data_IF_373423548687
#
_entry.id   IF_373423548687
#
_cell.length_a   1.000
_cell.length_b   1.000
_cell.length_c   1.000
_cell.angle_alpha   90.00
_cell.angle_beta   90.00
_cell.angle_gamma   90.00
#
_symmetry.space_group_name_H-M   'P 1'
#
loop_
_entity.id
_entity.type
_entity.pdbx_description
1 polymer ?
#
# COMPACT_ATOMS: atom_id res chain seq x y z
N UNK A 1 -7.99 11.96 37.18
CA UNK A 1 -8.24 11.69 35.59
C UNK A 1 -8.65 12.92 34.79
N UNK A 2 -8.23 13.94 34.74
CA UNK A 2 -8.01 15.12 33.76
C UNK A 2 -7.01 15.19 33.31
N UNK A 3 -5.91 14.53 33.61
CA UNK A 3 -4.68 15.17 32.68
C UNK A 3 -4.67 14.10 30.97
N UNK A 4 -5.86 13.36 31.33
CA UNK A 4 -5.75 12.33 29.74
C UNK A 4 -6.41 13.24 28.94
N UNK A 5 -7.16 14.21 29.10
CA UNK A 5 -7.94 14.78 27.90
C UNK A 5 -7.36 15.86 27.19
N UNK A 6 -6.35 16.80 28.37
CA UNK A 6 -5.52 17.77 27.54
C UNK A 6 -4.53 16.93 26.94
N UNK A 7 -3.84 15.58 27.34
CA UNK A 7 -2.78 14.92 26.82
C UNK A 7 -3.47 14.68 25.39
N UNK A 8 -4.71 13.75 25.29
CA UNK A 8 -5.20 13.92 23.70
C UNK A 8 -6.05 14.93 22.98
N UNK A 9 -6.49 16.20 23.60
CA UNK A 9 -6.82 17.49 22.63
C UNK A 9 -5.27 17.91 22.09
N UNK A 10 -4.14 17.69 22.90
CA UNK A 10 -2.83 18.02 22.26
C UNK A 10 -2.40 17.75 21.33
N UNK A 11 -2.66 16.20 21.21
CA UNK A 11 -1.89 15.27 20.41
C UNK A 11 -3.00 15.27 19.04
N UNK A 12 -4.41 15.40 19.13
CA UNK A 12 -5.38 16.03 17.93
C UNK A 12 -4.66 16.85 17.05
N UNK A 13 -4.45 18.31 17.96
CA UNK A 13 -4.31 19.24 17.83
C UNK A 13 -2.52 19.56 16.79
N UNK A 14 -1.55 18.38 17.01
CA UNK A 14 -0.26 18.64 16.63
C UNK A 14 -0.56 17.54 15.37
N UNK A 15 -1.10 16.44 14.85
CA UNK A 15 -1.76 15.55 14.02
C UNK A 15 -2.30 16.81 12.92
N UNK A 16 -3.59 17.68 13.42
CA UNK A 16 -4.10 18.76 12.36
C UNK A 16 -3.13 19.77 12.18
N UNK A 17 -1.93 20.38 12.52
CA UNK A 17 -1.13 20.98 12.60
C UNK A 17 -0.12 20.03 10.91
N UNK A 18 0.12 19.19 11.42
CA UNK A 18 1.03 18.08 10.49
C UNK A 18 0.10 17.74 9.15
N UNK A 19 -1.04 17.76 9.44
CA UNK A 19 -2.05 17.36 8.00
C UNK A 19 -1.84 18.77 7.44
N UNK A 20 -2.29 19.95 8.03
CA UNK A 20 -1.85 21.57 7.14
C UNK A 20 -0.80 21.54 6.63
N UNK A 21 0.18 20.92 7.56
CA UNK A 21 1.98 21.32 6.72
C UNK A 21 1.73 20.80 5.55
N UNK A 22 0.99 19.16 5.51
CA UNK A 22 1.15 18.36 4.61
C UNK A 22 0.54 19.08 3.04
N UNK A 23 -0.18 19.74 3.55
CA UNK A 23 -1.45 19.87 2.28
C UNK A 23 -0.44 21.56 2.25
N UNK A 24 -0.67 21.82 2.93
CA UNK A 24 0.72 23.04 2.12
C UNK A 24 2.16 22.99 1.20
N UNK A 25 3.25 21.66 1.89
CA UNK A 25 3.55 21.12 0.72
C UNK A 25 3.37 20.87 -0.01
N UNK A 26 1.88 20.00 -0.35
CA UNK A 26 1.30 19.33 -1.38
C UNK A 26 0.91 20.22 -2.64
N UNK A 27 0.66 20.94 -1.81
CA UNK A 27 0.02 22.62 -3.06
C UNK A 27 1.52 23.40 -3.66
N UNK A 28 2.48 23.69 -2.29
CA UNK A 28 3.99 24.06 -3.16
C UNK A 28 4.18 23.48 -4.07
N UNK A 29 4.73 21.64 -3.72
CA UNK A 29 4.41 20.84 -4.87
C UNK A 29 3.96 20.76 -6.25
N UNK A 30 2.83 21.12 -5.87
CA UNK A 30 1.87 21.14 -7.77
C UNK A 30 2.22 22.78 -8.30
N UNK A 31 2.57 23.74 -7.22
CA UNK A 31 2.87 24.86 -7.82
C UNK A 31 4.22 25.23 -8.62
N UNK A 32 4.90 23.97 -7.83
CA UNK A 32 6.46 24.18 -8.68
C UNK A 32 6.39 23.08 -9.85
N UNK A 33 5.74 21.82 -9.52
CA UNK A 33 5.02 21.21 -11.10
C UNK A 33 4.56 21.71 -12.45
N UNK A 34 3.73 22.79 -11.99
CA UNK A 34 3.18 23.93 -12.95
C UNK A 34 4.38 24.64 -13.28
N UNK A 35 5.19 25.35 -12.98
CA UNK A 35 6.42 25.89 -13.25
C UNK A 35 7.55 25.43 -14.14
N UNK A 36 7.62 23.98 -13.55
CA UNK A 36 8.40 23.44 -14.46
C UNK A 36 7.87 22.90 -15.73
N UNK A 37 6.69 22.34 -15.89
CA UNK A 37 5.73 22.38 -17.04
C UNK A 37 6.34 23.44 -17.86
N UNK A 38 5.52 24.95 -17.29
CA UNK A 38 6.06 26.78 -18.01
C UNK A 38 7.54 26.47 -18.89
N UNK A 39 8.44 26.02 -18.04
CA UNK A 39 9.87 25.87 -18.55
C UNK A 39 10.35 24.90 -19.76
N UNK A 40 8.85 24.01 -19.71
CA UNK A 40 9.28 22.96 -20.79
C UNK A 40 9.90 21.43 -20.79
N UNK A 41 9.98 21.49 -18.91
CA UNK A 41 10.39 20.31 -18.76
C UNK A 41 8.78 19.33 -18.09
N UNK A 42 8.69 18.24 -18.90
CA UNK A 42 7.47 17.07 -18.84
C UNK A 42 7.98 16.62 -17.44
N UNK A 43 7.55 16.90 -16.23
CA UNK A 43 8.12 16.39 -14.99
C UNK A 43 6.10 15.78 -14.27
N UNK A 44 6.32 14.35 -14.10
CA UNK A 44 5.08 14.13 -13.41
C UNK A 44 5.19 13.96 -11.68
N UNK A 45 4.79 14.72 -11.01
CA UNK A 45 4.71 14.84 -9.23
C UNK A 45 3.61 13.81 -9.04
N UNK A 46 3.92 12.79 -8.78
CA UNK A 46 3.16 11.82 -7.76
C UNK A 46 3.32 11.90 -5.99
N UNK A 47 1.92 12.86 -5.61
CA UNK A 47 2.46 12.75 -3.80
C UNK A 47 1.10 11.82 -3.21
N UNK A 48 2.11 11.12 -2.76
CA UNK A 48 1.18 9.96 -2.12
C UNK A 48 1.10 9.76 -0.87
N UNK A 49 -0.02 9.63 -0.67
CA UNK A 49 -0.79 9.79 1.11
C UNK A 49 -0.26 8.94 2.28
N UNK A 50 0.35 7.99 1.85
CA UNK A 50 1.21 7.07 3.06
C UNK A 50 2.14 7.81 3.28
N UNK A 51 3.06 8.53 3.38
CA UNK A 51 4.10 8.51 4.20
C UNK A 51 4.76 9.74 3.48
N UNK A 52 4.39 10.46 2.64
CA UNK A 52 5.29 11.81 2.36
C UNK A 52 6.18 11.28 1.35
N UNK A 53 6.00 10.36 0.14
CA UNK A 53 6.97 10.16 -0.73
C UNK A 53 6.92 10.91 -1.81
N UNK A 54 7.37 12.07 -2.42
CA UNK A 54 7.38 12.79 -3.49
C UNK A 54 8.13 11.86 -4.55
N UNK A 55 7.64 11.40 -5.54
CA UNK A 55 8.51 10.63 -6.71
C UNK A 55 8.26 11.81 -7.75
N UNK A 56 9.62 12.71 -7.88
CA UNK A 56 9.30 13.32 -9.05
C UNK A 56 10.27 12.68 -10.55
N UNK A 57 9.17 12.27 -11.32
CA UNK A 57 9.64 11.89 -12.93
C UNK A 57 10.20 12.26 -14.00
N UNK A 58 10.75 12.73 -14.34
CA UNK A 58 11.40 13.41 -15.57
C UNK A 58 11.26 12.27 -16.64
N UNK A 59 10.35 12.38 -17.30
CA UNK A 59 9.89 11.99 -18.94
C UNK A 59 10.96 12.45 -19.61
N UNK A 60 12.12 11.57 -20.13
CA UNK A 60 12.75 11.49 -20.95
C UNK A 60 12.41 11.58 -22.32
N UNK A 61 11.82 13.06 -22.86
CA UNK A 61 11.03 13.09 -24.20
C UNK A 61 12.41 13.65 -24.93
N UNK A 62 13.38 14.31 -24.04
CA UNK A 62 14.42 14.44 -25.29
C UNK A 62 14.68 13.44 -26.35
N UNK A 63 13.97 12.95 -27.00
CA UNK A 63 14.54 11.84 -28.19
C UNK A 63 15.45 13.25 -28.86
N UNK A 64 16.49 13.36 -28.52
CA UNK A 64 17.64 13.60 -29.74
C UNK A 64 17.26 13.37 -31.28
N UNK A 65 17.24 14.70 -31.41
CA UNK A 65 16.51 14.25 -32.99
C UNK A 65 17.78 13.44 -33.27
N UNK A 66 16.94 12.63 -34.36
CA UNK A 66 18.36 11.20 -35.07
C UNK A 66 19.25 12.25 -35.71
N UNK A 67 20.40 12.13 -35.57
CA UNK A 67 21.61 12.75 -36.54
C UNK A 67 20.89 12.69 -37.30
N UNK A 68 20.77 13.93 -38.33
CA UNK A 68 20.81 13.97 -39.99
C UNK A 68 21.75 13.32 -40.72
N UNK A 69 20.88 12.53 -41.53
CA UNK A 69 21.69 11.18 -42.19
C UNK A 69 22.65 11.64 -42.59
N UNK A 70 23.78 11.71 -42.50
CA UNK A 70 25.48 12.01 -43.17
C UNK A 70 24.97 11.90 -45.09
N UNK A 71 24.69 12.86 -45.59
CA UNK A 71 24.93 12.67 -47.05
C UNK A 71 26.39 11.20 -47.60
N UNK A 72 25.48 10.23 -47.74
CA UNK A 72 25.35 9.19 -48.61
C UNK A 72 26.88 9.55 -49.65
N UNK A 73 28.28 9.34 -49.82
CA UNK A 73 28.87 9.92 -50.60
C UNK A 73 28.49 9.28 -52.09
N UNK A 74 28.34 9.84 -53.44
CA UNK A 74 27.54 9.77 -54.47
C UNK A 74 28.65 8.81 -54.83
N UNK A 75 27.42 7.61 -55.31
CA UNK A 75 28.20 6.36 -55.62
C UNK A 75 28.48 6.62 -56.99
N UNK A 76 30.23 6.71 -56.96
CA UNK A 76 30.81 6.61 -58.32
C UNK A 76 30.25 5.32 -58.83
N UNK A 77 29.63 6.35 -60.28
CA UNK A 77 29.44 4.73 -61.66
C UNK A 77 30.70 4.24 -61.54
N UNK A 78 30.89 2.59 -61.02
CA UNK A 78 31.99 1.41 -61.94
C UNK A 78 31.19 1.10 -62.93
N UNK A 79 31.97 0.56 -63.33
CA UNK A 79 31.55 -0.02 -65.24
C UNK A 79 31.06 -1.52 -65.52
N UNK A 80 29.98 -1.69 -66.19
CA UNK A 80 29.89 -3.26 -66.68
C UNK A 80 30.93 -3.97 -66.80
N UNK A 81 30.44 -5.67 -66.06
CA UNK A 81 31.86 -6.48 -66.94
C UNK A 81 30.82 -7.28 -68.01
N UNK A 82 31.50 -7.31 -69.10
CA UNK A 82 31.57 -7.85 -70.27
C UNK A 82 31.68 -9.92 -69.89
N UNK A 83 30.87 -10.21 -70.79
CA UNK A 83 30.36 -11.76 -71.04
C UNK A 83 31.93 -12.54 -70.83
N UNK A 84 31.81 -13.65 -70.03
CA UNK A 84 33.01 -14.73 -71.30
C UNK A 84 32.65 -15.94 -70.51
N UNK A 85 32.76 -17.18 -71.25
CA UNK A 85 32.35 -18.08 -71.53
C UNK A 85 33.19 -19.47 -71.20
N UNK A 86 32.24 -20.86 -70.70
CA UNK A 86 32.95 -21.70 -70.95
C UNK A 86 34.53 -22.11 -70.23
N UNK A 87 34.52 -23.43 -69.89
CA UNK A 87 34.20 -24.75 -69.31
C UNK A 87 34.91 -25.66 -68.46
N UNK A 88 34.69 -26.66 -67.75
CA UNK A 88 35.00 -28.22 -67.37
C UNK A 88 35.98 -28.40 -66.41
N UNK A 89 35.77 -29.48 -66.15
CA UNK A 89 36.70 -30.37 -65.25
C UNK A 89 37.48 -29.79 -63.93
N UNK A 90 38.19 -30.71 -63.00
CA UNK A 90 37.90 -31.80 -62.39
C UNK A 90 38.58 -31.81 -60.91
N UNK A 91 38.08 -33.11 -60.48
CA UNK A 91 38.98 -34.00 -59.39
C UNK A 91 38.79 -33.18 -57.96
N UNK A 92 39.01 -34.44 -56.97
CA UNK A 92 38.59 -34.16 -55.95
C UNK A 92 39.84 -34.87 -54.64
N UNK A 93 39.45 -34.07 -53.66
CA UNK A 93 40.34 -33.87 -52.39
C UNK A 93 39.55 -33.99 -51.05
N UNK A 94 39.21 -34.80 -50.22
CA UNK A 94 38.73 -34.51 -48.81
C UNK A 94 39.58 -34.06 -47.81
N UNK A 95 39.25 -32.87 -47.25
CA UNK A 95 39.91 -32.34 -46.36
C UNK A 95 38.96 -31.90 -45.24
N UNK A 96 39.08 -32.62 -44.02
CA UNK A 96 39.15 -31.89 -42.64
C UNK A 96 38.14 -31.00 -42.06
N UNK A 97 36.61 -30.98 -41.87
CA UNK A 97 35.69 -30.77 -41.02
C UNK A 97 36.36 -30.11 -39.80
N UNK A 98 37.06 -28.90 -39.54
CA UNK A 98 37.24 -28.31 -38.54
C UNK A 98 35.94 -27.11 -37.57
N UNK A 99 35.83 -27.61 -36.42
CA UNK A 99 34.32 -26.93 -35.61
C UNK A 99 34.50 -25.85 -36.07
N UNK A 100 33.62 -25.13 -36.41
CA UNK A 100 33.07 -23.91 -35.91
C UNK A 100 32.84 -23.73 -34.34
N UNK A 101 33.22 -22.80 -33.89
CA UNK A 101 33.21 -21.98 -32.48
C UNK A 101 31.79 -21.68 -32.90
N UNK A 102 31.03 -21.37 -31.38
CA UNK A 102 29.58 -20.98 -31.42
C UNK A 102 29.67 -19.45 -31.57
N UNK A 103 29.45 -18.87 -32.69
CA UNK A 103 28.85 -17.43 -32.68
C UNK A 103 27.91 -17.32 -31.39
N UNK A 104 28.79 -16.04 -30.73
CA UNK A 104 27.58 -15.68 -29.56
C UNK A 104 26.21 -15.40 -30.28
N UNK A 105 25.36 -15.79 -29.29
CA UNK A 105 23.81 -15.71 -29.95
C UNK A 105 23.82 -14.32 -29.55
N UNK A 106 23.05 -13.80 -30.15
CA UNK A 106 22.40 -12.03 -29.94
C UNK A 106 21.38 -12.72 -29.03
N UNK A 107 21.39 -12.10 -28.32
CA UNK A 107 19.95 -12.09 -27.82
C UNK A 107 19.43 -10.87 -27.94
N UNK A 108 18.34 -11.49 -28.81
CA UNK A 108 17.24 -10.64 -29.14
C UNK A 108 16.55 -10.09 -28.00
N UNK A 109 16.25 -8.83 -27.75
CA UNK A 109 15.93 -8.12 -26.68
C UNK A 109 14.63 -7.90 -27.79
N UNK A 110 13.70 -8.59 -27.90
CA UNK A 110 12.26 -8.32 -28.05
C UNK A 110 11.94 -8.21 -27.34
N UNK A 111 11.80 -6.78 -27.27
CA UNK A 111 10.86 -5.94 -26.26
C UNK A 111 9.52 -5.30 -27.23
N UNK A 112 8.77 -6.82 -27.71
CA UNK A 112 7.39 -6.06 -28.02
C UNK A 112 6.45 -5.11 -27.74
N UNK A 113 7.01 -4.18 -27.44
CA UNK A 113 5.62 -3.34 -27.13
C UNK A 113 4.72 -3.36 -27.80
N UNK A 114 3.40 -3.76 -27.80
CA UNK A 114 1.92 -4.68 -28.14
C UNK A 114 1.27 -3.24 -28.63
N UNK A 115 1.22 -2.81 -29.60
CA UNK A 115 0.59 -1.82 -30.23
C UNK A 115 -1.79 -1.80 -29.36
N UNK A 116 -1.79 -1.17 -28.82
CA UNK A 116 -2.69 -0.95 -27.71
C UNK A 116 -3.70 -0.85 -28.90
N UNK A 117 -4.46 -2.75 -28.73
CA UNK A 117 -5.39 -3.09 -29.70
C UNK A 117 -5.70 -4.77 -29.75
N UNK A 118 -4.67 -5.36 -29.45
CA UNK A 118 -4.56 -6.81 -29.99
C UNK A 118 -4.55 -7.67 -28.58
N UNK A 119 -4.87 -6.74 -27.44
CA UNK A 119 -4.72 -7.58 -26.39
C UNK A 119 -5.88 -8.88 -26.50
N UNK A 120 -5.42 -9.73 -26.19
CA UNK A 120 -6.41 -11.73 -26.17
C UNK A 120 -7.61 -11.06 -24.94
N UNK A 121 -8.68 -11.05 -25.36
CA UNK A 121 -9.67 -11.28 -24.43
C UNK A 121 -9.92 -12.71 -23.75
N UNK A 122 -10.95 -12.80 -23.51
CA UNK A 122 -11.52 -13.93 -23.05
C UNK A 122 -10.94 -14.58 -22.01
N UNK A 123 -11.42 -16.04 -21.57
CA UNK A 123 -10.29 -16.88 -20.17
C UNK A 123 -9.25 -17.27 -20.32
N UNK A 124 -8.74 -17.27 -19.17
CA UNK A 124 -7.36 -18.00 -19.14
C UNK A 124 -7.32 -19.78 -19.85
N UNK A 125 -6.02 -20.09 -20.84
CA UNK A 125 -6.13 -21.49 -20.74
C UNK A 125 -5.28 -22.20 -19.80
N UNK A 126 -5.32 -23.50 -20.06
CA UNK A 126 -4.60 -23.90 -18.93
C UNK A 126 -3.17 -23.54 -18.63
N UNK A 127 -2.65 -23.29 -20.24
CA UNK A 127 -1.17 -22.84 -19.89
C UNK A 127 -0.97 -21.56 -19.66
N UNK A 128 -1.51 -20.46 -19.93
CA UNK A 128 -1.82 -19.08 -19.57
C UNK A 128 -1.58 -19.27 -17.88
N UNK A 129 -2.00 -20.42 -17.17
CA UNK A 129 -2.93 -20.31 -15.70
C UNK A 129 -1.19 -20.79 -15.07
N UNK A 130 -1.04 -21.62 -15.43
CA UNK A 130 0.84 -22.20 -15.38
C UNK A 130 1.73 -21.54 -15.35
N UNK A 131 1.70 -20.83 -16.63
CA UNK A 131 2.67 -19.51 -16.30
C UNK A 131 2.39 -18.34 -15.67
N UNK A 132 1.19 -18.20 -15.24
CA UNK A 132 0.66 -16.85 -13.91
C UNK A 132 1.21 -17.21 -12.75
N UNK A 133 1.09 -18.78 -12.42
CA UNK A 133 1.37 -19.19 -11.27
C UNK A 133 2.88 -19.36 -11.13
N UNK A 134 3.66 -19.83 -12.38
CA UNK A 134 5.59 -19.62 -12.12
C UNK A 134 5.58 -18.46 -11.60
N UNK A 135 5.31 -17.67 -13.18
CA UNK A 135 5.36 -16.13 -12.70
C UNK A 135 5.28 -15.54 -11.43
N UNK A 136 4.18 -15.81 -10.83
CA UNK A 136 4.03 -15.27 -9.38
C UNK A 136 4.69 -15.84 -8.34
N UNK A 137 5.26 -16.84 -8.37
CA UNK A 137 5.66 -17.78 -7.85
C UNK A 137 7.24 -17.10 -7.55
N UNK A 138 7.77 -16.63 -8.96
CA UNK A 138 8.95 -15.60 -8.53
C UNK A 138 8.62 -13.87 -8.61
N UNK A 139 7.48 -13.87 -7.90
CA UNK A 139 7.48 -12.04 -7.29
C UNK A 139 7.23 -11.15 -8.47
N UNK A 140 6.91 -11.91 -9.43
CA UNK A 140 6.45 -10.62 -10.72
C UNK A 140 5.43 -10.27 -10.56
N UNK A 141 5.43 -8.57 -10.63
CA UNK A 141 3.58 -8.08 -10.59
C UNK A 141 2.74 -8.34 -11.17
N UNK A 142 1.95 -8.75 -11.53
CA UNK A 142 0.63 -8.96 -12.44
C UNK A 142 0.50 -7.97 -13.80
N UNK A 143 1.13 -6.66 -13.27
CA UNK A 143 1.15 -6.09 -14.48
C UNK A 143 1.41 -6.67 -15.60
N UNK A 144 3.01 -6.84 -15.03
CA UNK A 144 3.92 -7.62 -15.87
C UNK A 144 3.93 -8.68 -16.45
N UNK A 145 2.87 -9.90 -15.46
CA UNK A 145 2.40 -10.82 -16.00
C UNK A 145 1.58 -10.70 -17.08
N UNK A 146 0.68 -9.85 -16.90
CA UNK A 146 -0.39 -9.55 -18.12
C UNK A 146 0.58 -9.24 -19.74
N UNK A 147 1.23 -8.17 -19.10
CA UNK A 147 2.10 -7.89 -20.51
C UNK A 147 2.91 -8.64 -21.21
N UNK A 148 3.30 -10.04 -20.46
CA UNK A 148 4.10 -10.89 -20.85
C UNK A 148 3.33 -12.14 -21.61
N UNK A 149 2.07 -11.92 -21.52
CA UNK A 149 0.31 -12.82 -21.81
C UNK A 149 -0.53 -12.45 -22.77
N UNK A 150 0.21 -11.05 -23.33
CA UNK A 150 -0.08 -9.71 -24.34
C UNK A 150 -2.05 -9.81 -23.57
N UNK A 151 -1.93 -9.84 -22.74
CA UNK A 151 -3.44 -9.57 -22.25
C UNK A 151 -3.14 -7.92 -21.96
N UNK A 152 -4.54 -7.10 -21.54
CA UNK A 152 -4.88 -5.89 -20.77
C UNK A 152 -4.53 -5.80 -19.49
N UNK A 153 -3.33 -5.18 -18.79
CA UNK A 153 -2.98 -4.81 -17.20
C UNK A 153 -4.11 -4.88 -16.67
N UNK A 154 -5.18 -3.84 -17.05
CA UNK A 154 -6.40 -3.14 -16.12
C UNK A 154 -7.30 -4.21 -15.88
N UNK A 155 -7.47 -5.27 -16.70
CA UNK A 155 -8.55 -6.41 -16.21
C UNK A 155 -7.97 -7.95 -15.45
N UNK A 156 -6.68 -7.73 -15.41
CA UNK A 156 -5.94 -8.98 -15.72
C UNK A 156 -5.57 -9.55 -13.84
N UNK A 157 -5.63 -8.58 -13.07
CA UNK A 157 -5.58 -8.76 -11.72
C UNK A 157 -6.22 -9.37 -11.30
N UNK A 158 -7.76 -9.36 -11.54
CA UNK A 158 -9.08 -10.38 -11.03
C UNK A 158 -8.59 -11.89 -11.24
N UNK A 159 -8.04 -12.25 -12.73
CA UNK A 159 -7.50 -12.91 -12.94
C UNK A 159 -6.76 -13.77 -12.38
N UNK A 160 -5.51 -12.97 -11.86
CA UNK A 160 -4.23 -13.43 -11.13
C UNK A 160 -4.95 -14.41 -10.14
N UNK A 161 -5.71 -13.21 -9.46
CA UNK A 161 -6.16 -13.61 -8.18
C UNK A 161 -7.22 -14.51 -8.16
N UNK A 162 -8.00 -14.87 -8.82
CA UNK A 162 -9.32 -16.46 -9.20
C UNK A 162 -8.10 -17.15 -9.39
N UNK A 163 -7.26 -17.33 -10.06
CA UNK A 163 -6.08 -18.52 -10.24
C UNK A 163 -5.76 -18.84 -9.22
N UNK A 164 -5.03 -18.19 -8.43
CA UNK A 164 -3.68 -17.87 -6.76
C UNK A 164 -5.59 -18.75 -5.74
N UNK A 165 -6.37 -17.93 -5.79
CA UNK A 165 -7.62 -18.59 -4.82
C UNK A 165 -7.81 -20.28 -5.10
N UNK A 166 -7.71 -20.55 -6.48
CA UNK A 166 -8.33 -21.96 -6.75
C UNK A 166 -7.00 -22.80 -6.58
N UNK A 167 -6.09 -22.31 -6.84
CA UNK A 167 -4.67 -23.19 -6.48
C UNK A 167 -4.81 -23.36 -4.52
N UNK A 168 -4.73 -22.02 -3.71
CA UNK A 168 -4.70 -22.26 -2.74
C UNK A 168 -6.18 -23.27 -1.50
N UNK A 169 -7.10 -23.11 -2.74
CA UNK A 169 -8.35 -24.18 -2.35
C UNK A 169 -7.85 -25.86 -2.83
N UNK A 170 -7.62 -25.88 -3.86
CA UNK A 170 -6.83 -27.72 -4.35
C UNK A 170 -5.60 -27.68 -3.42
N UNK A 171 -4.52 -26.80 -2.65
CA UNK A 171 -3.94 -26.86 -1.41
C UNK A 171 -4.67 -27.54 -0.42
N UNK A 172 -5.70 -26.89 0.04
CA UNK A 172 -6.11 -27.02 1.40
C UNK A 172 -7.01 -28.75 1.25
N UNK A 173 -7.62 -28.85 0.04
CA UNK A 173 -7.98 -30.03 0.13
C UNK A 173 -7.26 -31.00 -0.13
N UNK A 174 -6.18 -30.91 -0.93
CA UNK A 174 -5.27 -31.98 -0.72
C UNK A 174 -4.64 -32.03 0.76
N UNK A 175 -4.13 -30.95 1.73
CA UNK A 175 -3.95 -31.23 2.81
C UNK A 175 -5.22 -32.45 3.82
N UNK A 176 -6.28 -32.04 3.17
CA UNK A 176 -7.37 -32.41 4.50
C UNK A 176 -7.23 -33.85 3.85
N UNK A 177 -7.16 -34.16 2.58
CA UNK A 177 -6.93 -35.34 2.10
C UNK A 177 -6.17 -36.57 2.69
N UNK A 178 -4.81 -36.05 2.98
CA UNK A 178 -3.54 -36.54 3.36
C UNK A 178 -3.88 -36.35 4.85
N UNK A 179 -4.20 -35.62 5.36
CA UNK A 179 -4.65 -36.26 6.98
C UNK A 179 -6.02 -36.91 7.35
N UNK A 180 -6.87 -37.97 6.12
CA UNK A 180 -8.35 -38.66 6.64
C UNK A 180 -7.57 -39.96 6.98
N UNK A 181 -6.40 -40.49 6.45
CA UNK A 181 -5.94 -41.79 7.09
C UNK A 181 -5.67 -41.97 8.26
N UNK A 182 -5.30 -41.13 9.20
CA UNK A 182 -4.83 -41.46 10.40
C UNK A 182 -5.88 -41.44 11.55
N UNK A 183 -6.27 -42.54 11.97
CA UNK A 183 -7.07 -43.90 12.93
C UNK A 183 -6.95 -42.54 14.04
N UNK A 184 -7.90 -41.58 14.55
CA UNK A 184 -7.68 -40.80 15.17
C UNK A 184 -7.03 -41.74 16.89
N UNK A 185 -5.79 -41.61 17.07
CA UNK A 185 -5.46 -41.94 18.38
C UNK A 185 -5.80 -41.68 19.29
N UNK A 186 -6.93 -42.68 20.18
CA UNK A 186 -7.55 -42.14 21.47
C UNK A 186 -5.90 -41.41 22.35
N UNK A 187 -6.71 -40.45 22.70
CA UNK A 187 -5.65 -39.88 23.71
C UNK A 187 -5.88 -40.41 25.04
N UNK A 188 -5.13 -40.98 25.59
CA UNK A 188 -5.05 -41.20 27.07
C UNK A 188 -6.08 -40.48 27.96
N UNK A 189 -7.24 -40.35 28.71
CA UNK A 189 -7.85 -39.65 29.68
C UNK A 189 -6.69 -39.05 31.03
N UNK A 190 -6.45 -37.78 30.93
CA UNK A 190 -5.64 -37.05 31.75
C UNK A 190 -6.27 -37.99 33.31
N UNK A 191 -5.11 -38.23 34.09
CA UNK A 191 -5.83 -39.01 35.27
C UNK A 191 -5.92 -37.58 36.29
N UNK A 192 -6.97 -37.92 36.86
CA UNK A 192 -7.39 -37.21 38.33
C UNK A 192 -5.96 -37.00 38.92
N UNK A 193 -5.75 -35.99 39.44
CA UNK A 193 -4.80 -35.83 40.40
C UNK A 193 -4.90 -34.55 41.08
N UNK A 194 -5.11 -34.54 42.25
CA UNK A 194 -4.84 -34.00 43.62
C UNK A 194 -4.83 -32.54 44.14
N UNK A 195 -5.48 -32.24 45.28
CA UNK A 195 -5.08 -30.59 45.52
C UNK A 195 -4.06 -30.59 46.13
N UNK A 196 -2.38 -29.46 45.84
CA UNK A 196 -1.53 -29.05 46.24
C UNK A 196 -1.89 -27.40 46.65
N UNK A 197 -1.95 -27.30 47.40
CA UNK A 197 -1.08 -26.65 48.75
C UNK A 197 -0.92 -25.22 48.60
N UNK A 198 -1.45 -24.25 49.13
CA UNK A 198 -1.24 -23.10 49.49
C UNK A 198 0.32 -22.62 50.14
N UNK A 199 0.63 -21.68 49.90
CA UNK A 199 1.77 -20.66 50.08
C UNK A 199 3.08 -20.57 49.01
N UNK A 200 3.72 -19.63 48.39
CA UNK A 200 4.89 -19.34 48.63
C UNK A 200 4.32 -17.93 47.91
N UNK A 201 4.81 -16.56 49.22
CA UNK A 201 4.79 -15.29 48.72
C UNK A 201 6.21 -15.12 48.05
N UNK A 202 6.43 -14.59 46.75
CA UNK A 202 7.54 -13.80 46.33
C UNK A 202 7.90 -12.57 46.97
N UNK A 203 9.15 -12.87 47.64
CA UNK A 203 10.08 -11.43 48.84
C UNK A 203 10.06 -10.52 47.49
N UNK A 204 9.77 -9.49 48.20
CA UNK A 204 9.69 -8.16 47.83
C UNK A 204 11.83 -7.64 47.18
N UNK A 205 11.61 -7.25 46.01
CA UNK A 205 13.12 -7.13 45.47
C UNK A 205 13.02 -5.93 45.65
N UNK A 206 13.11 -5.06 46.80
CA UNK A 206 13.66 -3.23 46.28
C UNK A 206 14.43 -3.18 45.23
N UNK A 207 14.17 -2.29 44.24
CA UNK A 207 15.08 -2.10 43.15
C UNK A 207 14.70 -0.52 43.34
N UNK A 208 15.17 -0.22 44.05
CA UNK A 208 15.56 1.89 43.65
C UNK A 208 16.01 1.91 42.35
N UNK A 209 14.89 2.86 41.52
CA UNK A 209 15.56 3.16 39.69
C UNK A 209 16.17 4.61 40.08
N UNK A 210 17.60 4.10 39.33
CA UNK A 210 18.42 5.29 39.84
C UNK A 210 18.16 6.47 38.29
N UNK A 211 17.46 7.52 38.51
CA UNK A 211 17.29 9.02 38.12
C UNK A 211 18.64 9.03 37.12
N UNK A 212 17.97 8.64 36.28
CA UNK A 212 19.68 9.31 34.89
C UNK A 212 19.03 11.14 34.99
N UNK A 213 20.03 12.10 35.87
CA UNK A 213 20.18 13.30 35.56
C UNK A 213 19.81 13.79 34.47
N UNK A 214 18.22 15.00 34.31
CA UNK A 214 18.26 15.83 32.84
C UNK A 214 19.26 17.25 32.85
N UNK A 215 20.20 16.63 31.69
CA UNK A 215 20.39 18.29 31.52
C UNK A 215 20.11 19.30 31.39
N UNK A 216 20.53 20.54 31.76
CA UNK A 216 19.70 21.87 31.49
C UNK A 216 20.21 21.84 30.28
N UNK A 217 19.36 22.00 29.10
CA UNK A 217 19.13 22.35 27.89
C UNK A 217 18.42 24.18 28.24
N UNK A 218 19.75 24.29 27.50
CA UNK A 218 19.62 25.93 27.68
C UNK A 218 18.45 26.65 26.83
N UNK A 219 17.60 27.51 27.13
CA UNK A 219 16.59 28.08 26.56
C UNK A 219 17.27 28.87 25.57
N UNK A 220 16.71 28.76 24.30
CA UNK A 220 17.07 29.54 23.38
C UNK A 220 15.93 30.62 23.16
N UNK A 221 16.72 31.85 23.29
CA UNK A 221 15.55 32.97 23.60
C UNK A 221 14.23 33.40 22.30
N UNK A 222 13.59 33.98 23.01
CA UNK A 222 12.58 34.15 21.15
C UNK A 222 12.76 35.45 20.74
N UNK A 223 13.25 35.38 19.07
CA UNK A 223 13.61 36.47 18.64
C UNK A 223 11.99 37.47 18.76
N UNK A 224 12.06 38.61 19.43
CA UNK A 224 10.93 39.57 18.77
C UNK A 224 11.12 39.85 17.72
N UNK A 225 9.94 39.40 16.65
CA UNK A 225 9.07 40.07 15.62
C UNK A 225 8.13 41.03 16.12
N UNK A 226 8.62 42.31 15.96
CA UNK A 226 8.52 43.85 16.32
C UNK A 226 6.85 43.75 15.12
N UNK A 227 6.09 44.19 16.01
CA UNK A 227 4.94 44.45 15.35
C UNK A 227 5.09 45.95 14.64
N UNK A 228 4.64 45.76 13.65
CA UNK A 228 4.68 47.67 12.93
C UNK A 228 2.99 47.52 12.33
N UNK A 229 2.45 48.36 13.14
CA UNK A 229 1.46 49.50 13.10
C UNK A 229 0.72 49.92 12.18
N UNK A 230 0.19 49.30 11.28
CA UNK A 230 -0.77 50.19 10.25
C UNK A 230 -1.61 49.44 9.06
N UNK A 231 -3.07 49.37 9.35
CA UNK A 231 -4.22 50.23 8.51
C UNK A 231 -5.54 50.25 9.28
N UNK A 232 -5.94 51.12 9.74
CA UNK A 232 -7.33 51.28 10.09
C UNK A 232 -8.32 51.72 8.78
N UNK A 233 -9.52 51.28 9.31
CA UNK A 233 -10.21 51.80 8.90
C UNK A 233 -10.61 51.10 7.68
N UNK A 234 -12.29 50.35 7.91
CA UNK A 234 -12.84 49.76 7.02
C UNK A 234 -13.89 49.38 7.62
N UNK A 235 -15.17 50.10 8.32
CA UNK A 235 -16.35 49.85 9.05
C UNK A 235 -17.44 49.73 7.77
N UNK A 236 -17.99 49.49 7.51
CA UNK A 236 -19.48 49.52 7.17
C UNK A 236 -19.97 48.14 6.61
N UNK A 237 -20.97 47.86 7.23
CA UNK A 237 -22.27 46.76 6.58
C UNK A 237 -21.83 45.49 6.14
N UNK A 238 -22.05 44.57 7.16
CA UNK A 238 -22.71 43.52 6.95
C UNK A 238 -23.68 42.84 8.34
N UNK A 239 -24.60 44.03 8.67
CA UNK A 239 -25.55 43.51 9.12
C UNK A 239 -26.37 42.51 8.09
N UNK A 240 -27.19 41.21 9.06
CA UNK A 240 -28.43 40.74 8.85
C UNK A 240 -27.73 39.51 7.97
N UNK A 241 -27.28 38.35 8.28
CA UNK A 241 -27.90 37.07 8.29
C UNK A 241 -27.80 35.96 9.53
N UNK A 242 -28.17 36.25 10.49
CA UNK A 242 -28.10 35.44 11.57
C UNK A 242 -29.57 34.61 11.69
N UNK A 243 -29.46 33.29 11.10
CA UNK A 243 -30.14 32.35 11.70
C UNK A 243 -29.95 31.31 11.23
N UNK A 244 -29.23 30.19 10.87
CA UNK A 244 -29.07 28.88 10.30
C UNK A 244 -27.26 28.09 10.96
N UNK A 245 -27.14 27.72 12.02
CA UNK A 245 -25.68 26.65 12.63
C UNK A 245 -27.36 25.60 12.88
N UNK A 246 -28.11 25.76 13.30
CA UNK A 246 -28.74 24.69 14.60
C UNK A 246 -29.17 23.51 13.81
N UNK A 247 -29.62 23.56 12.41
CA UNK A 247 -29.30 22.23 11.15
C UNK A 247 -28.65 20.70 11.31
N UNK A 248 -27.32 21.84 11.48
CA UNK A 248 -26.19 20.48 11.51
C UNK A 248 -25.48 19.84 12.54
N UNK A 249 -25.27 20.91 13.70
CA UNK A 249 -25.60 20.05 14.93
C UNK A 249 -26.87 19.02 15.20
N UNK A 250 -28.16 18.84 15.02
CA UNK A 250 -29.00 17.70 15.22
C UNK A 250 -28.59 16.74 14.22
N UNK A 251 -28.31 17.15 13.23
CA UNK A 251 -27.97 16.28 12.29
C UNK A 251 -26.51 14.90 12.92
N UNK A 252 -25.13 15.80 12.67
CA UNK A 252 -24.24 15.11 13.35
C UNK A 252 -24.72 14.13 14.45
N UNK A 253 -25.45 14.68 15.49
CA UNK A 253 -25.61 14.19 16.71
C UNK A 253 -27.05 12.44 16.25
N UNK A 254 -27.89 13.13 15.63
CA UNK A 254 -28.97 11.88 15.20
C UNK A 254 -27.48 10.37 14.55
N UNK A 255 -27.04 11.32 13.36
CA UNK A 255 -25.61 9.83 13.04
C UNK A 255 -24.70 9.33 14.04
N UNK A 256 -24.27 10.14 15.06
CA UNK A 256 -24.06 9.73 16.37
C UNK A 256 -24.66 7.86 17.22
N UNK A 257 -25.95 8.66 17.71
CA UNK A 257 -26.38 7.89 18.00
C UNK A 257 -26.83 6.19 17.24
N UNK A 258 -27.35 7.01 16.09
CA UNK A 258 -27.26 5.63 14.81
C UNK A 258 -26.43 4.27 14.97
N UNK A 259 -25.01 5.14 14.73
CA UNK A 259 -24.04 4.43 15.05
C UNK A 259 -23.36 3.51 16.54
N UNK A 260 -24.03 4.71 17.59
CA UNK A 260 -24.09 3.68 18.46
C UNK A 260 -25.02 2.06 19.02
N UNK A 261 -26.15 2.03 18.74
CA UNK A 261 -27.26 1.23 18.39
C UNK A 261 -26.67 0.18 17.51
N UNK A 262 -25.94 0.75 16.44
CA UNK A 262 -25.27 -0.42 15.24
C UNK A 262 -24.69 -0.74 15.74
N UNK A 263 -23.60 -0.54 16.61
CA UNK A 263 -22.23 -1.38 17.10
C UNK A 263 -22.89 -2.00 17.93
N UNK A 264 -23.26 -1.97 18.92
CA UNK A 264 -24.20 -2.95 20.34
C UNK A 264 -24.99 -3.45 19.41
N UNK A 265 -25.56 -3.57 18.51
CA UNK A 265 -26.65 -4.40 17.60
C UNK A 265 -25.43 -5.71 16.68
N UNK A 266 -23.87 -5.49 16.98
CA UNK A 266 -22.98 -6.53 16.09
C UNK A 266 -23.41 -7.62 17.13
N UNK A 267 -23.16 -8.98 16.16
CA UNK A 267 -23.06 -10.02 16.93
C UNK A 267 -21.47 -10.21 18.12
N UNK A 268 -22.29 -10.48 18.99
CA UNK A 268 -21.21 -10.91 20.17
C UNK A 268 -20.20 -11.98 19.39
N UNK A 269 -18.75 -11.64 19.56
CA UNK A 269 -18.09 -12.64 19.05
C UNK A 269 -17.57 -12.81 20.23
N UNK A 270 -16.45 -14.49 20.78
CA UNK A 270 -16.00 -14.66 22.03
C UNK A 270 -14.75 -14.00 21.80
N UNK A 271 -14.23 -13.72 23.01
CA UNK A 271 -13.03 -12.69 23.28
C UNK A 271 -13.06 -11.19 22.40
N UNK A 272 -14.21 -10.47 22.21
CA UNK A 272 -14.39 -9.22 21.30
C UNK A 272 -14.95 -8.69 22.63
N UNK A 273 -14.77 -7.35 23.14
CA UNK A 273 -15.65 -6.70 23.85
C UNK A 273 -15.23 -5.05 23.32
N UNK A 274 -16.00 -4.11 23.76
CA UNK A 274 -15.90 -2.61 23.06
C UNK A 274 -14.81 -2.15 23.37
N UNK A 275 -14.39 -2.31 24.89
CA UNK A 275 -12.65 -1.80 25.06
C UNK A 275 -11.74 -2.48 24.21
N UNK A 276 -11.87 -3.42 23.84
CA UNK A 276 -10.87 -4.33 22.85
C UNK A 276 -11.31 -4.16 21.20
N UNK A 277 -12.37 -3.40 20.85
CA UNK A 277 -12.95 -3.15 19.21
C UNK A 277 -12.41 -1.41 19.51
N UNK A 278 -11.96 -0.70 20.45
CA UNK A 278 -11.75 1.05 20.52
C UNK A 278 -10.29 0.81 20.04
N UNK A 279 -9.51 -0.46 21.14
CA UNK A 279 -8.38 -0.46 20.50
C UNK A 279 -8.27 -1.02 19.39
N UNK A 280 -8.49 -1.99 18.85
CA UNK A 280 -8.61 -2.67 17.71
C UNK A 280 -8.80 -0.77 16.48
N UNK A 281 -9.63 -0.39 16.73
CA UNK A 281 -10.18 0.73 15.48
C UNK A 281 -8.38 1.89 16.08
N UNK A 282 -8.19 2.14 17.49
CA UNK A 282 -6.97 3.32 17.14
C UNK A 282 -5.87 2.97 16.95
N UNK A 283 -5.30 1.55 17.19
CA UNK A 283 -4.34 0.69 16.37
C UNK A 283 -4.28 1.00 15.11
N UNK A 284 -5.59 0.64 14.11
CA UNK A 284 -5.47 0.76 12.68
C UNK A 284 -5.81 2.18 12.43
N UNK A 285 -6.34 2.89 13.01
CA UNK A 285 -6.49 4.70 12.75
C UNK A 285 -4.93 5.54 12.74
N UNK A 286 -4.28 4.61 13.95
CA UNK A 286 -2.15 4.85 13.48
C UNK A 286 -1.80 4.19 12.61
N UNK A 287 -2.11 4.10 11.47
CA UNK A 287 -1.52 3.30 10.59
C UNK A 287 -1.04 1.65 10.50
N UNK A 288 -1.38 1.22 11.74
CA UNK A 288 -0.63 -0.37 11.91
C UNK A 288 -1.50 -1.46 11.10
N UNK A 289 -0.91 -2.13 10.44
CA UNK A 289 -0.84 -2.92 9.67
C UNK A 289 -2.44 -4.19 10.49
N UNK A 290 -2.99 -5.16 9.90
CA UNK A 290 -3.73 -6.28 10.71
C UNK A 290 -3.19 -7.15 11.60
N UNK A 291 -1.99 -7.63 10.95
CA UNK A 291 -0.95 -8.31 11.72
C UNK A 291 -0.48 -7.56 12.69
N UNK A 292 -0.03 -6.50 12.47
CA UNK A 292 0.71 -5.54 13.90
C UNK A 292 -0.55 -5.44 15.07
N UNK A 293 -1.44 -5.42 14.74
CA UNK A 293 -2.77 -4.87 15.56
C UNK A 293 -3.34 -6.04 16.07
N UNK A 294 -2.83 -7.46 15.06
CA UNK A 294 -3.76 -8.79 15.96
C UNK A 294 -2.48 -9.37 16.82
N UNK A 295 -0.81 -8.68 16.63
CA UNK A 295 -0.46 -8.79 17.86
C UNK A 295 -0.32 -8.40 18.38
N UNK A 296 -0.66 -6.99 18.73
CA UNK A 296 -1.23 -6.28 19.98
C UNK A 296 -2.14 -6.93 20.60
N UNK A 297 -3.30 -7.08 20.26
CA UNK A 297 -4.30 -7.92 20.92
C UNK A 297 -4.28 -9.35 21.32
N UNK A 298 -3.01 -9.99 20.85
CA UNK A 298 -2.86 -11.23 21.30
C UNK A 298 -3.50 -11.60 20.16
N UNK A 299 -4.44 -11.84 19.26
CA UNK A 299 -5.57 -12.61 18.76
C UNK A 299 -4.95 -12.64 17.16
N UNK A 300 -5.65 -13.39 16.67
CA UNK A 300 -5.64 -14.14 15.25
C UNK A 300 -5.74 -13.03 14.30
N UNK A 301 -4.70 -13.13 12.86
CA UNK A 301 -5.22 -11.92 12.10
C UNK A 301 -6.23 -11.85 11.09
N UNK A 302 -6.89 -13.06 11.18
CA UNK A 302 -8.08 -13.57 10.30
C UNK A 302 -9.07 -12.88 11.00
N UNK A 303 -8.81 -12.69 12.43
CA UNK A 303 -10.43 -12.83 13.44
C UNK A 303 -9.86 -11.17 13.62
N UNK A 304 -8.73 -10.33 13.62
CA UNK A 304 -9.22 -8.95 13.29
C UNK A 304 -9.62 -8.22 12.46
N UNK A 305 -9.40 -8.44 10.95
CA UNK A 305 -10.07 -8.81 9.54
C UNK A 305 -11.26 -8.28 9.35
N UNK A 306 -11.66 -9.76 9.92
CA UNK A 306 -13.26 -10.11 9.99
C UNK A 306 -14.06 -8.95 11.32
N UNK A 307 -13.56 -8.60 12.23
CA UNK A 307 -13.91 -7.38 13.14
C UNK A 307 -13.73 -6.25 12.64
N UNK A 308 -12.58 -5.96 12.07
CA UNK A 308 -12.88 -4.49 11.46
C UNK A 308 -13.39 -4.52 10.32
N UNK A 309 -14.38 -5.32 9.51
CA UNK A 309 -15.08 -5.11 8.44
C UNK A 309 -16.40 -5.12 8.88
N UNK A 310 -16.78 -6.04 10.30
CA UNK A 310 -18.13 -5.60 10.77
C UNK A 310 -18.52 -4.04 11.77
N UNK A 311 -17.01 -3.64 12.00
CA UNK A 311 -16.78 -2.34 12.84
C UNK A 311 -17.02 -1.28 11.83
N UNK A 312 -16.35 -1.41 10.45
CA UNK A 312 -16.12 -0.16 9.72
C UNK A 312 -16.69 -0.11 8.50
N UNK A 313 -17.78 0.21 8.75
CA UNK A 313 -18.69 0.08 6.87
C UNK A 313 -18.07 1.68 6.38
N UNK A 314 -18.02 2.58 6.73
CA UNK A 314 -18.08 3.94 5.87
C UNK A 314 -16.62 3.64 5.83
N UNK A 315 -15.45 3.90 4.38
CA UNK A 315 -14.01 4.27 4.59
C UNK A 315 -13.57 5.77 4.74
N UNK A 316 -14.69 6.74 4.88
CA UNK A 316 -13.88 8.06 4.54
C UNK A 316 -13.28 8.46 6.09
N UNK A 317 -12.90 9.64 6.37
CA UNK A 317 -12.27 10.03 7.36
C UNK A 317 -13.27 10.48 8.44
N UNK A 318 -14.68 10.71 8.03
CA UNK A 318 -15.55 11.09 8.87
C UNK A 318 -15.79 9.84 9.40
N UNK A 319 -16.11 9.10 8.54
CA UNK A 319 -16.56 7.38 8.81
C UNK A 319 -15.76 6.86 10.17
N UNK A 320 -14.37 7.38 10.21
CA UNK A 320 -13.63 6.91 11.17
C UNK A 320 -13.52 7.65 12.34
N UNK A 321 -13.58 8.70 12.49
CA UNK A 321 -14.02 9.98 13.68
C UNK A 321 -15.38 9.03 14.00
N UNK A 322 -16.65 9.03 13.57
CA UNK A 322 -17.75 8.50 14.20
C UNK A 322 -17.44 7.54 14.77
N UNK A 323 -17.01 6.64 13.80
CA UNK A 323 -16.81 5.37 14.50
C UNK A 323 -16.25 5.05 15.86
N UNK A 324 -14.63 6.17 16.06
CA UNK A 324 -14.18 6.17 16.75
C UNK A 324 -14.98 6.69 18.49
N UNK A 325 -15.85 7.50 18.20
CA UNK A 325 -16.39 8.33 18.75
C UNK A 325 -17.52 7.56 19.75
N UNK A 326 -18.24 6.90 18.94
CA UNK A 326 -19.44 5.91 19.23
C UNK A 326 -18.56 4.67 20.01
N UNK A 327 -17.32 3.87 19.45
CA UNK A 327 -16.80 2.77 20.27
C UNK A 327 -16.14 3.58 21.40
N UNK A 328 -15.99 4.79 21.89
CA UNK A 328 -15.49 5.40 23.04
C UNK A 328 -16.59 4.97 23.89
N UNK A 329 -17.72 5.89 23.80
CA UNK A 329 -19.09 5.79 24.19
C UNK A 329 -19.36 4.86 24.97
N UNK A 330 -19.47 4.04 23.99
CA UNK A 330 -19.83 2.69 23.99
C UNK A 330 -18.57 1.37 25.23
N UNK A 331 -17.45 2.33 25.02
CA UNK A 331 -16.62 1.35 26.14
C UNK A 331 -16.74 2.15 27.46
N UNK A 332 -16.97 3.64 27.55
CA UNK A 332 -17.41 4.11 28.57
C UNK A 332 -18.88 3.88 29.35
N UNK A 333 -19.63 3.40 28.74
CA UNK A 333 -20.85 3.12 29.10
C UNK A 333 -20.62 1.67 29.42
N UNK A 334 -19.76 0.60 29.32
CA UNK A 334 -20.10 -0.80 29.97
C UNK A 334 -18.83 -0.92 31.15
N UNK A 335 -17.95 0.16 31.23
CA UNK A 335 -16.94 -0.16 32.19
C UNK A 335 -17.36 0.75 33.39
N UNK A 336 -18.33 1.14 33.53
CA UNK A 336 -19.08 2.00 34.80
C UNK A 336 -20.44 1.29 35.21
#
# INVERSE_FOLDING_TARGET
>A
MPHDLEEFTAKISAQKSRLSLMESVASETRAFEAKLIDLGAPVQVDVSNAGLLIDIRFEDTLALPAPAPEPQPEATAAPEPEASIETAAEEAVPGKTEDPAPEPQKRSDVSTKAEPGQYATGPLTAEEKAQVLEMYDRDVPAGRIASALGRDPRGFYHKVKSTLSKRDAEKRKAATEKRGKGKPQAQPKPAESGPVIADEQPKAIDAQPEEPEAQPIEASAPHEVSEDASEADALADLDEADAAPAASATEMSRSQGEEVARLRALPKMPGWTPQRDLDLATHIFRGASFKAAAAALKTAEDRVRERWWQLHRDRTLDGQERLHRALKEIAETEAG
#
